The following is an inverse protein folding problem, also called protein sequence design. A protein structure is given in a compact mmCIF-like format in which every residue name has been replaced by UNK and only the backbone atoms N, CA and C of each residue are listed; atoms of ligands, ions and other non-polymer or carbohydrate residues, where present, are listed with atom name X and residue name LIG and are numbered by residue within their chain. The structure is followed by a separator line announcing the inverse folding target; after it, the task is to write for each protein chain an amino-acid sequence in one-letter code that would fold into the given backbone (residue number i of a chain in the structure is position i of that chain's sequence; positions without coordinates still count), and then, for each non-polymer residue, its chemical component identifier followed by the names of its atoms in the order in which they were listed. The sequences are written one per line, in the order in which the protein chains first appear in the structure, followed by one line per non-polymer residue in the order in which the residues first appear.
data_IF_598628185012
#
_entry.id   IF_598628185012
#
_cell.length_a   1.000
_cell.length_b   1.000
_cell.length_c   1.000
_cell.angle_alpha   90.00
_cell.angle_beta   90.00
_cell.angle_gamma   90.00
#
_symmetry.space_group_name_H-M   'P 1'
#
loop_
_entity.id
_entity.type
_entity.pdbx_description
1 polymer ?
#
# COMPACT_ATOMS: atom_id res chain seq x y z
N UNK A 1 -5.23 7.70 -17.31
CA UNK A 1 -5.59 6.22 -16.27
C UNK A 1 -5.28 6.60 -16.05
N UNK A 2 -5.74 5.70 -13.87
CA UNK A 2 -5.05 5.82 -13.20
C UNK A 2 -3.69 4.92 -12.99
N UNK A 3 -2.79 5.50 -11.96
CA UNK A 3 -1.18 4.76 -11.72
C UNK A 3 -1.14 4.35 -10.12
N UNK A 4 -2.06 4.72 -9.77
CA UNK A 4 -2.02 3.26 -8.12
C UNK A 4 -2.75 1.81 -8.13
N UNK A 5 -1.77 0.72 -7.51
CA UNK A 5 -2.18 -0.28 -7.44
C UNK A 5 -3.59 -0.33 -6.50
N UNK A 6 -4.38 0.86 -5.76
CA UNK A 6 -5.70 0.65 -5.74
C UNK A 6 -6.29 0.83 -6.16
N UNK A 7 -6.22 1.57 -7.31
CA UNK A 7 -7.26 1.68 -8.40
C UNK A 7 -7.02 0.49 -9.71
N UNK A 8 -6.76 -0.20 -9.67
CA UNK A 8 -6.93 -1.83 -10.06
C UNK A 8 -7.89 -2.49 -10.04
N UNK A 9 -7.99 -3.21 -11.44
CA UNK A 9 -9.37 -4.12 -11.23
C UNK A 9 -9.16 -5.24 -10.55
N UNK A 10 -7.63 -5.75 -10.15
CA UNK A 10 -7.51 -6.92 -9.09
C UNK A 10 -7.51 -6.59 -7.71
N UNK A 11 -7.61 -5.13 -7.29
CA UNK A 11 -7.78 -4.57 -6.05
C UNK A 11 -9.33 -4.33 -5.74
N UNK A 12 -9.87 -4.21 -7.07
CA UNK A 12 -11.98 -3.86 -7.20
C UNK A 12 -12.07 -5.37 -6.49
N UNK A 13 -11.93 -6.90 -7.26
CA UNK A 13 -12.11 -8.07 -6.88
C UNK A 13 -11.78 -8.32 -5.50
N UNK A 14 -10.67 -7.64 -5.34
CA UNK A 14 -10.03 -8.27 -3.43
C UNK A 14 -11.08 -7.63 -2.85
N UNK A 15 -11.37 -6.50 -2.77
CA UNK A 15 -12.86 -5.73 -2.10
C UNK A 15 -13.72 -5.88 -2.38
N UNK A 16 -14.53 -6.49 -3.10
CA UNK A 16 -15.49 -7.12 -3.46
C UNK A 16 -15.57 -8.74 -2.49
N UNK A 17 -14.62 -9.51 -2.90
CA UNK A 17 -14.68 -10.42 -1.89
C UNK A 17 -14.68 -9.97 -0.33
N UNK A 18 -13.64 -9.07 -0.39
CA UNK A 18 -13.75 -8.49 1.47
C UNK A 18 -15.02 -8.08 1.81
N UNK A 19 -16.23 -8.13 0.88
CA UNK A 19 -17.27 -7.46 0.86
C UNK A 19 -18.26 -6.06 0.96
N UNK A 20 -17.40 -4.93 -0.33
CA UNK A 20 -17.85 -3.80 -0.80
C UNK A 20 -18.23 -4.17 -1.85
N UNK A 21 -18.55 -2.88 -2.21
CA UNK A 21 -19.10 -3.13 -3.57
C UNK A 21 -18.37 -1.91 -4.86
N UNK A 22 -17.37 -2.64 -5.41
CA UNK A 22 -16.38 -1.88 -6.07
C UNK A 22 -16.99 -1.34 -7.83
N UNK A 23 -16.65 -0.14 -8.23
CA UNK A 23 -17.22 0.28 -9.27
C UNK A 23 -16.55 1.44 -10.18
N UNK A 24 -16.18 1.00 -10.97
CA UNK A 24 -15.43 1.96 -12.27
C UNK A 24 -16.36 3.38 -12.45
N UNK A 25 -15.91 4.49 -12.58
CA UNK A 25 -16.16 5.47 -12.87
C UNK A 25 -15.12 6.56 -13.06
N UNK A 26 -15.53 7.13 -14.41
CA UNK A 26 -14.16 7.88 -15.30
C UNK A 26 -12.77 7.82 -14.76
N UNK A 27 -12.13 6.28 -14.90
CA UNK A 27 -11.32 5.77 -14.54
C UNK A 27 -10.93 5.37 -12.75
N UNK A 28 -11.70 6.06 -12.38
CA UNK A 28 -11.48 5.78 -10.73
C UNK A 28 -12.27 4.63 -10.15
N UNK A 29 -11.97 4.16 -9.11
CA UNK A 29 -12.22 3.13 -8.59
C UNK A 29 -12.93 3.32 -7.36
N UNK A 30 -14.35 3.52 -7.37
CA UNK A 30 -14.84 3.91 -6.16
C UNK A 30 -15.80 2.36 -5.25
N UNK A 31 -15.26 2.62 -4.25
CA UNK A 31 -15.26 1.70 -3.45
C UNK A 31 -17.14 1.83 -2.31
N UNK A 32 -17.76 1.29 -2.62
CA UNK A 32 -18.84 1.13 -2.07
C UNK A 32 -19.29 0.58 -0.56
N UNK A 33 -19.36 0.99 0.56
CA UNK A 33 -19.16 0.04 1.73
C UNK A 33 -20.31 0.43 2.98
N UNK A 34 -21.02 -0.61 3.23
CA UNK A 34 -22.33 -1.04 3.48
C UNK A 34 -22.13 0.10 4.90
N UNK A 35 -22.87 0.54 5.44
CA UNK A 35 -23.15 1.41 7.09
C UNK A 35 -23.50 0.59 7.56
N UNK A 36 -23.20 -0.47 8.72
CA UNK A 36 -23.70 -1.11 9.53
C UNK A 36 -25.18 -1.21 10.56
N UNK A 37 -26.51 -1.94 10.04
CA UNK A 37 -27.49 -1.50 10.24
C UNK A 37 -28.60 -0.36 9.82
N UNK A 38 -27.98 -0.15 8.91
CA UNK A 38 -28.65 1.21 8.07
C UNK A 38 -28.56 0.34 6.26
N UNK A 39 -29.35 1.17 5.94
CA UNK A 39 -30.00 1.23 4.17
C UNK A 39 -28.75 1.86 3.65
N UNK A 40 -27.69 2.50 4.25
CA UNK A 40 -26.88 3.98 3.45
C UNK A 40 -25.43 3.45 3.50
N UNK A 41 -25.15 3.76 2.28
CA UNK A 41 -23.54 3.72 2.27
C UNK A 41 -22.75 4.13 2.13
N UNK A 42 -21.52 4.26 2.25
CA UNK A 42 -19.92 5.18 2.15
C UNK A 42 -19.03 5.05 0.81
N UNK A 43 -19.37 5.89 -0.23
CA UNK A 43 -18.25 5.79 -1.14
C UNK A 43 -17.02 6.31 -0.94
N UNK A 44 -15.35 5.12 -1.07
CA UNK A 44 -14.38 6.14 -1.68
C UNK A 44 -13.66 5.83 -2.70
N UNK A 45 -13.11 7.04 -3.47
CA UNK A 45 -12.29 7.07 -4.35
C UNK A 45 -10.88 7.06 -3.68
N UNK A 46 -9.73 6.21 -3.77
CA UNK A 46 -8.61 6.08 -2.53
C UNK A 46 -7.52 6.27 -3.95
N UNK A 47 -6.29 7.17 -3.84
CA UNK A 47 -5.89 7.57 -4.79
C UNK A 47 -5.91 7.74 -6.34
N UNK A 48 -7.08 8.21 -6.47
CA UNK A 48 -8.12 8.61 -7.40
C UNK A 48 -7.35 9.34 -8.47
N UNK A 49 -7.51 10.14 -9.69
CA UNK A 49 -7.08 11.16 -10.52
C UNK A 49 -7.72 12.19 -9.44
N UNK A 50 -6.93 13.69 -10.33
CA UNK A 50 -7.26 14.48 -10.00
C UNK A 50 -8.96 15.27 -10.02
N UNK A 51 -9.71 15.56 -9.26
CA UNK A 51 -10.85 15.97 -9.20
C UNK A 51 -11.38 16.63 -9.72
N UNK A 52 -10.30 17.76 -10.26
CA UNK A 52 -10.76 19.34 -10.66
C UNK A 52 -11.17 18.83 -12.33
N UNK A 53 -10.44 17.40 -13.28
CA UNK A 53 -10.59 17.05 -14.24
C UNK A 53 -11.94 16.24 -14.64
N UNK A 54 -13.19 15.81 -13.68
CA UNK A 54 -13.78 15.28 -13.51
C UNK A 54 -15.59 15.71 -13.03
N UNK A 55 -16.11 14.64 -14.13
CA UNK A 55 -17.44 15.11 -14.07
C UNK A 55 -18.31 14.48 -12.72
N UNK A 56 -18.29 15.63 -11.69
CA UNK A 56 -18.87 14.89 -10.62
C UNK A 56 -20.34 14.59 -10.57
N UNK A 57 -20.76 15.03 -11.46
CA UNK A 57 -22.50 14.40 -11.55
C UNK A 57 -22.55 13.15 -11.99
N UNK A 58 -21.28 12.21 -12.69
CA UNK A 58 -21.87 10.67 -12.68
C UNK A 58 -21.92 10.15 -11.23
N UNK A 59 -20.52 10.96 -10.79
CA UNK A 59 -20.26 10.37 -9.01
C UNK A 59 -21.39 10.49 -8.26
N UNK A 60 -21.79 11.90 -8.36
CA UNK A 60 -23.63 12.09 -7.68
C UNK A 60 -24.37 10.65 -8.39
N UNK A 61 -24.97 10.34 -9.26
CA UNK A 61 -25.47 9.62 -10.15
C UNK A 61 -25.19 8.43 -9.53
N UNK A 62 -24.37 7.84 -9.78
CA UNK A 62 -24.23 6.39 -9.15
C UNK A 62 -24.09 6.57 -7.44
N UNK A 63 -23.80 7.18 -6.60
CA UNK A 63 -23.72 7.61 -5.06
C UNK A 63 -25.65 7.19 -4.71
N UNK A 64 -26.01 7.80 -5.57
CA UNK A 64 -27.63 7.96 -5.59
C UNK A 64 -28.21 6.42 -5.73
N UNK A 65 -27.91 5.95 -6.64
CA UNK A 65 -28.20 4.67 -7.25
C UNK A 65 -27.88 3.51 -6.11
N UNK A 66 -26.78 4.02 -4.96
CA UNK A 66 -25.79 2.96 -3.73
C UNK A 66 -26.60 3.35 -2.91
N UNK A 67 -27.48 4.44 -2.56
CA UNK A 67 -27.98 4.88 -1.17
C UNK A 67 -26.72 5.78 -0.32
N UNK A 68 -25.99 6.13 -1.31
CA UNK A 68 -24.79 7.15 -0.14
C UNK A 68 -24.79 7.69 -0.02
N UNK A 69 -24.35 8.14 1.41
CA UNK A 69 -24.36 9.06 2.18
C UNK A 69 -23.04 10.70 1.31
N UNK A 70 -21.92 9.86 1.09
CA UNK A 70 -21.18 10.68 0.30
C UNK A 70 -20.31 9.49 -0.07
N UNK A 71 -19.45 10.32 -0.91
CA UNK A 71 -17.79 9.83 -1.85
C UNK A 71 -17.00 10.71 -1.51
N UNK A 72 -16.25 10.41 -0.75
CA UNK A 72 -14.89 10.45 -0.24
C UNK A 72 -13.82 10.56 -1.03
N UNK A 73 -13.16 11.57 -1.62
CA UNK A 73 -12.18 10.78 -2.61
C UNK A 73 -10.49 11.89 -1.90
N UNK A 74 -9.83 11.01 -2.29
CA UNK A 74 -8.14 10.99 -1.87
C UNK A 74 -7.37 10.72 -3.16
N UNK A 75 -7.17 12.02 -4.04
CA UNK A 75 -7.06 11.81 -5.18
C UNK A 75 -4.81 11.66 -4.66
N UNK A 76 -4.35 11.13 -6.10
CA UNK A 76 -2.77 11.31 -5.69
C UNK A 76 -2.33 12.44 -6.62
N UNK A 77 -2.69 13.35 -6.02
CA UNK A 77 -1.79 14.57 -6.31
C UNK A 77 -0.91 15.54 -5.29
N UNK A 78 -0.28 16.20 -5.96
CA UNK A 78 0.65 17.17 -4.86
C UNK A 78 -0.51 18.35 -4.13
N UNK A 79 -0.06 18.25 -3.21
CA UNK A 79 -1.21 19.18 -2.24
C UNK A 79 -0.31 20.91 -3.13
N UNK A 80 -1.60 21.31 -3.45
CA UNK A 80 -1.59 22.79 -4.03
C UNK A 80 -2.47 23.83 -3.68
N UNK A 81 -2.05 24.69 -3.32
CA UNK A 81 -3.38 25.83 -2.52
C UNK A 81 -4.28 26.44 -3.97
N UNK A 82 -3.83 26.69 -4.66
CA UNK A 82 -4.76 27.08 -6.30
C UNK A 82 -5.63 25.98 -6.13
N UNK A 83 -5.28 24.49 -6.61
CA UNK A 83 -6.17 23.40 -6.32
C UNK A 83 -7.29 23.09 -5.02
N UNK A 84 -6.63 23.10 -4.13
CA UNK A 84 -7.59 23.28 -2.83
C UNK A 84 -8.52 24.35 -3.38
N UNK A 85 -8.29 25.53 -3.56
CA UNK A 85 -9.97 26.39 -3.82
C UNK A 85 -10.23 25.92 -4.85
N UNK A 86 -9.81 25.45 -5.75
CA UNK A 86 -10.74 25.04 -7.32
C UNK A 86 -11.40 23.48 -6.29
N UNK A 87 -10.97 23.20 -5.75
CA UNK A 87 -12.02 21.52 -5.37
C UNK A 87 -12.55 22.36 -4.40
N UNK A 88 -13.05 23.76 -3.64
CA UNK A 88 -13.71 24.19 -2.74
C UNK A 88 -14.95 25.22 -3.79
N UNK A 89 -14.55 25.65 -4.87
CA UNK A 89 -15.38 25.82 -6.08
C UNK A 89 -16.29 24.79 -6.91
N UNK A 90 -15.89 23.65 -6.76
CA UNK A 90 -16.80 22.41 -7.38
C UNK A 90 -17.64 22.19 -6.25
N UNK A 91 -17.75 22.34 -4.56
CA UNK A 91 -18.68 22.13 -3.58
C UNK A 91 -18.02 21.00 -2.68
N UNK A 92 -17.00 20.67 -3.07
CA UNK A 92 -16.55 19.62 -2.17
C UNK A 92 -15.64 20.59 -0.99
N UNK A 93 -15.78 19.42 0.09
CA UNK A 93 -15.77 19.70 1.64
C UNK A 93 -14.65 18.95 1.82
N UNK A 94 -13.71 19.31 2.94
CA UNK A 94 -12.92 18.56 3.70
C UNK A 94 -13.21 17.56 4.40
N UNK A 95 -12.80 16.64 3.96
CA UNK A 95 -13.08 15.17 4.88
C UNK A 95 -11.55 14.59 5.71
N UNK A 96 -11.87 13.57 6.63
CA UNK A 96 -10.97 13.09 7.53
C UNK A 96 -10.60 12.07 6.38
N UNK A 97 -9.02 12.47 6.26
CA UNK A 97 -7.80 11.51 5.60
C UNK A 97 -7.57 9.84 6.34
N UNK A 98 -7.61 9.03 5.23
CA UNK A 98 -7.25 7.33 5.66
C UNK A 98 -5.88 7.49 5.14
N UNK A 99 -5.01 8.06 4.43
CA UNK A 99 -3.55 8.22 3.83
C UNK A 99 -3.11 9.63 4.63
N UNK A 100 -1.80 9.32 5.28
CA UNK A 100 -0.83 10.43 5.20
C UNK A 100 -0.72 11.81 4.16
N UNK A 101 -0.73 12.74 5.00
CA UNK A 101 -0.54 13.23 3.40
C UNK A 101 0.53 14.14 3.03
N UNK A 102 1.47 12.96 3.41
CA UNK A 102 2.98 12.99 3.14
C UNK A 102 3.71 11.56 2.90
N UNK A 103 4.53 11.41 1.84
CA UNK A 103 5.38 10.04 1.85
C UNK A 103 6.69 10.67 1.29
N UNK A 104 7.45 9.41 1.46
CA UNK A 104 8.89 9.24 0.88
C UNK A 104 8.98 8.42 -0.36
N UNK A 105 9.29 9.07 -1.73
CA UNK A 105 10.05 9.03 -2.56
C UNK A 105 11.37 8.63 -2.86
N UNK A 106 11.66 7.52 -3.18
CA UNK A 106 13.20 7.02 -3.70
C UNK A 106 13.09 6.62 -5.08
N UNK A 107 14.10 7.77 -6.16
CA UNK A 107 14.46 7.35 -7.19
C UNK A 107 15.21 6.58 -7.58
N UNK A 108 14.57 5.43 -8.28
CA UNK A 108 15.36 4.01 -8.51
C UNK A 108 16.15 3.84 -9.67
N UNK A 109 15.41 5.30 -10.50
CA UNK A 109 16.11 5.43 -11.96
C UNK A 109 17.67 5.78 -11.86
N UNK A 110 18.43 6.21 -10.66
CA UNK A 110 19.56 5.91 -10.60
C UNK A 110 20.03 5.01 -10.75
N UNK A 111 21.89 4.71 -10.93
CA UNK A 111 22.56 3.63 -10.83
C UNK A 111 22.74 3.35 -9.14
N UNK A 112 23.36 1.37 -9.02
CA UNK A 112 22.99 1.57 -7.34
C UNK A 112 23.96 2.48 -6.62
N UNK A 113 25.52 2.59 -7.50
CA UNK A 113 26.50 3.19 -6.70
C UNK A 113 26.37 4.52 -6.77
N UNK A 114 25.22 5.45 -7.21
CA UNK A 114 24.68 6.80 -6.67
C UNK A 114 23.66 7.11 -5.91
N UNK A 115 22.92 5.77 -5.42
CA UNK A 115 21.81 5.90 -4.85
C UNK A 115 22.55 5.17 -3.74
N UNK A 116 23.40 4.77 -3.32
CA UNK A 116 23.94 3.76 -1.83
C UNK A 116 24.98 5.11 -1.40
N UNK A 117 25.52 6.28 -2.53
CA UNK A 117 26.23 7.33 -1.89
C UNK A 117 24.85 8.28 -1.33
N UNK A 118 24.02 8.29 -2.05
CA UNK A 118 23.20 9.15 -1.23
C UNK A 118 22.89 9.02 0.10
N UNK A 119 22.86 7.55 0.46
CA UNK A 119 22.18 6.93 1.26
C UNK A 119 22.92 7.54 3.11
N UNK A 120 22.80 7.85 4.38
CA UNK A 120 23.72 8.34 5.12
C UNK A 120 24.28 7.60 5.50
N UNK A 121 25.22 7.59 6.00
CA UNK A 121 26.65 6.59 6.12
C UNK A 121 26.20 6.09 6.92
N UNK A 122 26.23 5.47 8.16
CA UNK A 122 25.03 4.76 9.24
C UNK A 122 24.25 3.57 8.35
N UNK A 123 23.19 4.05 7.48
CA UNK A 123 22.36 3.22 6.72
C UNK A 123 23.29 2.22 5.52
N UNK A 124 24.61 2.91 4.97
CA UNK A 124 25.90 2.22 4.43
C UNK A 124 26.11 1.46 4.44
N UNK A 125 26.88 1.67 6.09
CA UNK A 125 27.48 0.40 6.80
C UNK A 125 26.15 -0.33 7.20
N UNK A 126 24.65 -0.37 7.62
CA UNK A 126 24.34 -1.28 7.87
C UNK A 126 23.88 -2.17 6.79
N UNK A 127 24.00 -2.24 5.70
CA UNK A 127 23.59 -2.84 4.40
C UNK A 127 24.36 -3.99 4.33
N UNK A 128 25.97 -3.06 4.69
CA UNK A 128 26.87 -4.09 4.37
C UNK A 128 27.41 -4.86 5.55
N UNK A 129 26.85 -4.15 6.46
CA UNK A 129 27.02 -5.41 7.95
C UNK A 129 25.89 -6.30 8.30
N UNK A 130 24.62 -6.36 7.20
CA UNK A 130 23.80 -7.38 7.46
C UNK A 130 24.61 -8.31 6.22
N UNK A 131 24.84 -7.51 5.10
CA UNK A 131 25.58 -8.72 4.20
C UNK A 131 26.29 -9.69 4.80
N UNK A 132 27.46 -9.04 5.61
CA UNK A 132 28.71 -10.08 6.15
C UNK A 132 28.04 -10.36 7.14
N UNK A 133 27.13 -10.60 7.62
CA UNK A 133 25.95 -11.10 8.88
C UNK A 133 25.73 -12.40 8.42
N UNK A 134 25.61 -12.90 6.78
CA UNK A 134 25.09 -13.80 6.33
C UNK A 134 23.63 -13.65 6.20
N UNK A 135 22.98 -11.95 6.24
CA UNK A 135 21.76 -11.87 5.46
C UNK A 135 21.43 -12.05 4.53
N UNK A 136 20.51 -12.78 3.82
CA UNK A 136 19.53 -13.14 2.46
C UNK A 136 18.78 -12.91 2.23
N UNK A 137 18.33 -11.55 1.17
CA UNK A 137 17.10 -10.76 0.89
C UNK A 137 16.84 -12.05 -0.34
N UNK A 138 15.45 -12.68 -0.62
CA UNK A 138 14.95 -13.02 -1.37
C UNK A 138 13.20 -12.84 -1.92
N UNK A 139 13.19 -12.57 -3.10
CA UNK A 139 11.66 -13.05 -3.26
C UNK A 139 11.20 -14.26 -3.06
N UNK A 140 10.14 -14.34 -2.29
CA UNK A 140 9.84 -16.21 -1.75
C UNK A 140 8.24 -15.86 -1.86
N UNK A 141 7.16 -16.05 -3.17
CA UNK A 141 6.09 -16.07 -2.95
C UNK A 141 5.35 -17.61 -2.25
N UNK A 142 6.09 -18.19 -1.70
CA UNK A 142 5.24 -19.44 -1.67
C UNK A 142 4.87 -19.25 -0.05
N UNK A 143 3.26 -20.39 -0.02
CA UNK A 143 2.81 -20.30 0.77
C UNK A 143 3.29 -20.48 2.20
N UNK A 144 4.44 -21.18 2.14
CA UNK A 144 5.42 -21.34 3.60
C UNK A 144 5.75 -19.79 3.95
N UNK A 145 6.47 -19.22 3.07
CA UNK A 145 6.74 -17.78 3.46
C UNK A 145 5.34 -16.61 4.04
N UNK A 146 4.15 -16.88 2.84
CA UNK A 146 3.27 -16.55 3.43
C UNK A 146 2.89 -16.39 4.77
N UNK A 147 2.55 -17.86 5.25
CA UNK A 147 2.37 -17.95 6.76
C UNK A 147 2.94 -17.44 7.70
N UNK A 148 4.72 -17.26 7.66
CA UNK A 148 5.41 -16.65 8.38
C UNK A 148 5.35 -14.91 8.29
N UNK A 149 5.05 -14.76 6.96
CA UNK A 149 4.53 -13.32 7.22
C UNK A 149 3.34 -12.72 7.97
N UNK A 150 2.46 -13.42 8.11
CA UNK A 150 1.40 -13.68 8.48
C UNK A 150 1.81 -13.86 10.42
N UNK A 151 2.44 -14.48 10.06
CA UNK A 151 2.75 -14.72 12.05
C UNK A 151 3.52 -13.13 12.34
N UNK A 152 4.70 -13.27 11.49
CA UNK A 152 5.70 -12.01 12.31
C UNK A 152 4.87 -10.53 11.71
N UNK A 153 3.76 -10.53 10.98
CA UNK A 153 3.05 -9.13 10.89
C UNK A 153 1.88 -9.48 12.33
N UNK A 154 1.35 -9.97 12.88
CA UNK A 154 0.83 -9.96 14.14
C UNK A 154 2.21 -10.06 15.88
N UNK A 155 2.86 -10.50 15.20
CA UNK A 155 3.90 -10.33 16.43
C UNK A 155 4.30 -8.68 16.52
N UNK A 156 4.58 -8.33 15.11
CA UNK A 156 5.28 -6.86 15.02
C UNK A 156 4.26 -5.81 15.91
N UNK A 157 2.67 -6.05 15.19
CA UNK A 157 1.42 -5.28 15.68
C UNK A 157 1.41 -5.32 17.10
N UNK A 158 1.66 -6.70 17.74
CA UNK A 158 1.83 -6.78 19.07
C UNK A 158 2.73 -5.78 20.10
N UNK A 159 3.62 -5.87 19.38
CA UNK A 159 5.00 -4.97 19.86
C UNK A 159 5.15 -3.70 19.98
N UNK A 160 4.21 -3.28 18.79
CA UNK A 160 4.57 -1.95 18.28
C UNK A 160 3.26 -1.26 18.65
N UNK A 161 2.45 -1.84 19.46
CA UNK A 161 1.06 -1.01 19.61
C UNK A 161 0.11 -0.69 18.92
N UNK A 162 0.02 -1.73 16.99
CA UNK A 162 -1.11 -0.98 16.29
C UNK A 162 -1.77 -2.11 15.90
N UNK A 163 -2.66 -1.59 15.38
CA UNK A 163 -4.26 -2.56 14.73
C UNK A 163 -3.37 -3.08 13.24
N UNK A 164 -3.15 -4.38 13.01
CA UNK A 164 -2.92 -4.59 11.88
C UNK A 164 -4.57 -4.67 10.86
N UNK A 165 -4.05 -5.27 9.65
CA UNK A 165 -5.00 -5.97 9.13
C UNK A 165 -5.10 -7.35 9.54
N UNK A 166 -6.92 -7.64 9.73
CA UNK A 166 -7.21 -9.59 9.82
C UNK A 166 -6.11 -10.20 8.48
N UNK A 167 -6.07 -11.40 9.23
CA UNK A 167 -5.50 -12.28 8.48
C UNK A 167 -5.96 -12.70 6.88
N UNK A 168 -7.54 -12.67 7.11
CA UNK A 168 -8.60 -12.89 6.00
C UNK A 168 -7.94 -11.59 4.92
N UNK A 169 -7.79 -10.35 5.49
CA UNK A 169 -7.67 -9.23 4.60
C UNK A 169 -6.21 -9.85 3.86
N UNK A 170 -5.40 -10.01 4.45
CA UNK A 170 -3.98 -10.56 3.94
C UNK A 170 -4.04 -11.42 3.16
N UNK A 171 -4.72 -12.44 3.49
CA UNK A 171 -4.95 -13.76 2.59
C UNK A 171 -5.75 -13.31 0.94
N UNK A 172 -6.94 -12.77 0.78
CA UNK A 172 -7.91 -11.97 0.17
C UNK A 172 -6.86 -10.92 -0.63
N UNK A 173 -6.29 -10.01 -0.13
CA UNK A 173 -5.08 -9.20 -0.95
C UNK A 173 -4.33 -9.84 -1.59
N UNK A 174 -3.36 -11.21 -1.11
CA UNK A 174 -2.48 -12.10 -1.73
C UNK A 174 -3.06 -12.31 -2.67
N UNK A 175 -4.17 -13.49 -2.51
CA UNK A 175 -4.97 -14.07 -3.34
C UNK A 175 -5.69 -13.60 -4.91
N UNK A 176 -5.39 -12.22 -4.60
CA UNK A 176 -5.79 -11.32 -5.85
C UNK A 176 -4.72 -10.91 -6.67
N UNK A 177 -4.12 -9.96 -5.69
CA UNK A 177 -2.95 -8.82 -5.93
C UNK A 177 -1.74 -9.42 -6.48
N UNK A 178 -1.25 -10.80 -5.89
CA UNK A 178 0.19 -11.52 -6.22
C UNK A 178 -0.21 -12.06 -7.78
N UNK A 179 -1.57 -12.66 -8.12
CA UNK A 179 -1.50 -13.46 -9.10
C UNK A 179 -1.76 -12.38 -10.77
N UNK A 180 -1.72 -10.97 -9.93
CA UNK A 180 -2.28 -10.02 -11.26
C UNK A 180 -0.83 -9.22 -11.22
N UNK A 181 0.46 -9.49 -10.92
CA UNK A 181 1.56 -9.46 -10.46
C UNK A 181 1.90 -7.76 -9.65
N UNK A 182 0.79 -7.73 -8.64
CA UNK A 182 0.96 -6.60 -8.30
C UNK A 182 1.64 -6.83 -6.63
N UNK A 183 1.20 -7.76 -6.13
CA UNK A 183 1.97 -8.12 -4.76
C UNK A 183 3.52 -9.33 -4.88
N UNK A 184 4.18 -8.75 -4.57
CA UNK A 184 5.38 -9.36 -3.65
C UNK A 184 5.83 -9.78 -2.47
N UNK A 185 6.24 -10.69 -2.20
CA UNK A 185 6.59 -11.59 -0.74
C UNK A 185 8.09 -11.26 -0.93
N UNK A 186 8.96 -10.34 0.32
CA UNK A 186 10.32 -10.16 0.17
C UNK A 186 10.50 -10.95 1.34
N UNK A 187 11.38 -12.02 1.46
CA UNK A 187 12.17 -12.32 3.06
C UNK A 187 13.04 -12.42 2.93
N UNK A 188 13.28 -11.63 4.61
CA UNK A 188 14.81 -11.55 4.76
C UNK A 188 14.91 -12.83 5.69
N UNK A 189 16.51 -13.71 5.19
CA UNK A 189 17.14 -14.89 6.24
C UNK A 189 18.26 -14.37 6.86
N UNK A 190 17.96 -15.29 7.95
CA UNK A 190 19.62 -15.82 9.14
C UNK A 190 19.12 -16.39 9.62
N UNK A 191 20.78 -17.67 9.43
CA UNK A 191 20.59 -19.03 10.25
C UNK A 191 19.52 -19.54 10.00
N UNK A 192 18.69 -19.81 8.70
CA UNK A 192 17.74 -20.60 7.96
C UNK A 192 16.47 -20.12 8.43
N UNK A 193 15.99 -19.05 8.90
CA UNK A 193 14.79 -18.51 9.35
C UNK A 193 14.76 -17.55 8.75
N UNK A 194 13.30 -16.69 8.33
CA UNK A 194 12.92 -15.96 8.00
C UNK A 194 12.82 -15.13 9.30
N UNK A 195 13.03 -13.53 8.98
CA UNK A 195 13.15 -12.77 10.27
C UNK A 195 12.34 -11.21 10.17
N UNK A 196 12.59 -10.93 8.53
CA UNK A 196 11.75 -10.22 8.13
C UNK A 196 10.97 -10.40 6.89
N UNK A 197 9.86 -9.72 6.61
CA UNK A 197 8.72 -10.40 5.65
C UNK A 197 8.28 -9.01 4.76
N UNK A 198 8.08 -8.70 4.04
CA UNK A 198 7.76 -7.20 3.59
C UNK A 198 6.89 -7.93 2.39
N UNK A 199 5.80 -7.17 2.28
CA UNK A 199 4.70 -7.09 0.96
C UNK A 199 4.73 -5.69 0.09
N UNK A 200 5.18 -6.04 -0.78
CA UNK A 200 5.63 -5.05 -1.99
C UNK A 200 4.20 -4.90 -3.09
N UNK A 201 3.98 -3.45 -3.12
CA UNK A 201 3.23 -3.39 -4.72
C UNK A 201 3.99 -2.74 -5.44
N UNK A 202 4.28 -3.44 -6.90
CA UNK A 202 4.44 -2.92 -8.43
C UNK A 202 3.74 -2.71 -8.83
N UNK A 203 3.71 -1.28 -9.83
CA UNK A 203 2.45 -1.05 -10.43
C UNK A 203 2.83 0.17 -11.33
N UNK A 204 3.15 0.11 -12.93
CA UNK A 204 3.53 0.80 -13.78
C UNK A 204 4.89 0.98 -13.03
N UNK A 205 5.61 2.50 -12.79
CA UNK A 205 6.70 2.99 -12.81
C UNK A 205 7.11 3.42 -10.93
N UNK A 206 6.09 2.54 -10.19
CA UNK A 206 6.62 2.85 -8.72
C UNK A 206 6.38 1.50 -8.20
N UNK A 207 7.11 1.51 -7.29
CA UNK A 207 6.93 0.14 -6.15
C UNK A 207 6.18 0.48 -5.16
N UNK A 208 5.55 0.44 -4.24
CA UNK A 208 4.96 0.97 -3.28
C UNK A 208 4.95 -0.44 -2.00
N UNK A 209 5.91 0.29 -0.64
CA UNK A 209 6.07 -0.48 0.53
C UNK A 209 4.64 -0.60 1.76
N UNK A 210 3.65 -0.95 1.48
CA UNK A 210 2.69 -1.26 2.50
C UNK A 210 2.79 -2.10 3.33
N UNK A 211 3.26 -3.23 3.35
CA UNK A 211 3.68 -4.07 4.09
C UNK A 211 4.96 -4.54 4.87
N UNK A 212 5.27 -4.01 6.19
CA UNK A 212 6.32 -5.13 6.38
C UNK A 212 6.39 -5.16 7.78
N UNK A 213 7.40 -6.28 8.39
CA UNK A 213 7.12 -7.26 9.51
C UNK A 213 8.38 -8.12 9.77
N UNK A 214 8.44 -7.59 10.97
CA UNK A 214 10.19 -8.35 11.37
C UNK A 214 9.78 -8.83 13.12
N UNK A 215 10.59 -10.05 13.15
CA UNK A 215 11.14 -10.57 14.56
C UNK A 215 11.74 -9.30 15.80
N UNK A 216 11.68 -9.70 16.51
CA UNK A 216 12.47 -9.06 17.71
C UNK A 216 13.87 -9.27 17.77
N UNK A 217 13.98 -11.14 17.42
CA UNK A 217 15.12 -11.51 17.26
C UNK A 217 16.24 -10.88 16.42
N UNK A 218 17.72 -10.92 16.68
CA UNK A 218 18.64 -10.53 15.54
C UNK A 218 18.51 -9.13 15.31
N UNK A 219 17.97 -8.58 15.65
CA UNK A 219 18.05 -6.98 15.40
C UNK A 219 19.55 -6.36 15.04
N UNK A 220 20.26 -6.71 16.24
CA UNK A 220 22.02 -6.99 15.76
C UNK A 220 22.16 -6.84 14.05
N UNK A 221 21.44 -7.79 13.92
CA UNK A 221 22.26 -8.32 11.86
C UNK A 221 21.46 -7.20 11.23
N UNK A 222 20.91 -6.06 11.37
CA UNK A 222 19.94 -4.71 10.34
C UNK A 222 19.84 -5.44 9.58
N UNK A 223 18.86 -6.68 9.62
CA UNK A 223 18.27 -7.12 8.04
C UNK A 223 16.67 -6.31 7.70
N UNK A 224 16.41 -4.88 8.26
CA UNK A 224 15.69 -4.33 7.91
C UNK A 224 16.32 -3.33 6.67
N UNK A 225 17.81 -2.92 7.13
CA UNK A 225 18.52 -2.36 6.12
C UNK A 225 18.85 -2.86 5.07
N UNK A 226 19.37 -4.17 4.97
CA UNK A 226 19.30 -4.88 3.34
C UNK A 226 18.06 -5.04 2.90
N UNK A 227 17.01 -5.60 3.45
CA UNK A 227 15.70 -5.68 2.96
C UNK A 227 15.67 -4.42 2.22
N UNK A 228 15.48 -3.45 2.96
CA UNK A 228 15.07 -1.74 1.95
C UNK A 228 16.29 -1.61 0.82
N UNK A 229 17.52 -2.40 1.12
CA UNK A 229 18.25 -1.93 -0.17
C UNK A 229 17.92 -3.22 -1.26
N UNK A 230 17.68 -4.19 -1.26
CA UNK A 230 17.28 -5.39 -1.70
C UNK A 230 15.69 -5.27 -1.99
N UNK A 231 15.29 -4.61 -1.89
CA UNK A 231 14.20 -4.28 -2.49
C UNK A 231 13.53 -3.19 -3.13
N UNK A 232 14.69 -3.29 -4.60
CA UNK A 232 14.70 -2.24 -5.22
C UNK A 232 14.17 -3.35 -6.62
N UNK A 233 13.98 -4.61 -6.83
CA UNK A 233 13.34 -4.98 -7.60
C UNK A 233 13.50 -4.52 -9.34
#
# INVERSE_FOLDING_TARGET
MNNHPLQTKAWGEFRKEWGNEPIFVQDNLVIFSKIPFTKFTIGTVLKGTNIAGLHLVSFRKIGQKHNTIFIKFEPDVLYDQKLENRYKKLGLVKGRRLFAPTTFFLDLTKSEDELLKSFHHKTRYNIRLAQRRGVEVTEDNSDKAFERYLALTFETAKRQGFYAHTEKYHRLMWKYLQPAGIAHLLTARYKNQIITTWILFTWKDFLYYPYGASTDKYKEVMANNLMMWEARL
#
